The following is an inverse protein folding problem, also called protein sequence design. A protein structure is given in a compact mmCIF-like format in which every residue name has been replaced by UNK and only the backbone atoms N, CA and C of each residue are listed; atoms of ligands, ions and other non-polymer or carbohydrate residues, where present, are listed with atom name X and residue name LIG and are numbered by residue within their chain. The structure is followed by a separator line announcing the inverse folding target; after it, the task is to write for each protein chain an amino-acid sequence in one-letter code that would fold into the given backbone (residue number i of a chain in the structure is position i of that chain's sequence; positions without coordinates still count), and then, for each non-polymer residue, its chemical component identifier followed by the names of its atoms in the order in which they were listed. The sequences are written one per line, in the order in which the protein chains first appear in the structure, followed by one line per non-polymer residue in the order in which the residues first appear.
data_IF_583694732646
#
_entry.id   IF_583694732646
#
_cell.length_a   1.000
_cell.length_b   1.000
_cell.length_c   1.000
_cell.angle_alpha   90.00
_cell.angle_beta   90.00
_cell.angle_gamma   90.00
#
_symmetry.space_group_name_H-M   'P 1'
#
loop_
_entity.id
_entity.type
_entity.pdbx_description
1 polymer ?
#
# COMPACT_ATOMS: atom_id res chain seq x y z
N UNK A 1 18.03 8.01 -5.94
CA UNK A 1 17.39 8.98 -7.15
C UNK A 1 16.24 9.46 -6.40
N UNK A 2 15.78 10.23 -7.66
CA UNK A 2 15.11 11.46 -7.06
C UNK A 2 13.66 11.22 -7.84
N UNK A 3 13.31 10.58 -6.77
CA UNK A 3 11.51 10.14 -6.67
C UNK A 3 10.57 11.54 -6.01
N UNK A 4 11.16 12.34 -6.08
CA UNK A 4 10.52 13.94 -5.39
C UNK A 4 11.24 15.11 -6.32
N UNK A 5 10.35 15.62 -7.05
CA UNK A 5 10.42 16.58 -7.94
C UNK A 5 10.07 18.13 -7.31
N UNK A 6 11.08 18.59 -7.04
CA UNK A 6 10.48 20.31 -7.10
C UNK A 6 10.20 21.02 -7.95
N UNK A 7 9.08 21.79 -7.67
CA UNK A 7 8.58 22.72 -8.88
C UNK A 7 6.92 23.09 -8.79
N UNK A 8 5.97 23.90 -9.44
CA UNK A 8 4.81 23.87 -9.52
C UNK A 8 4.13 22.89 -10.08
N UNK A 9 3.62 22.57 -9.22
CA UNK A 9 2.54 21.29 -9.87
C UNK A 9 0.92 21.20 -9.30
N UNK A 10 -0.05 20.47 -9.99
CA UNK A 10 -1.21 20.79 -9.98
C UNK A 10 -1.50 19.26 -9.97
N UNK A 11 -2.39 18.52 -8.58
CA UNK A 11 -2.57 17.42 -7.90
C UNK A 11 -3.69 17.17 -8.76
N UNK A 12 -3.70 15.63 -8.50
CA UNK A 12 -5.24 15.28 -9.11
C UNK A 12 -6.39 15.47 -8.17
N UNK A 13 -5.96 15.73 -7.42
CA UNK A 13 -7.62 16.53 -6.14
C UNK A 13 -7.89 18.35 -6.81
N UNK A 14 -6.70 18.70 -7.41
CA UNK A 14 -6.89 20.06 -8.13
C UNK A 14 -5.94 21.12 -7.70
N UNK A 15 -5.40 20.45 -6.17
CA UNK A 15 -4.55 21.77 -5.56
C UNK A 15 -3.07 21.78 -5.90
N UNK A 16 -2.49 22.81 -5.94
CA UNK A 16 -1.02 23.19 -6.34
C UNK A 16 -0.30 22.89 -4.87
N UNK A 17 0.87 22.05 -5.61
CA UNK A 17 1.91 21.30 -4.96
C UNK A 17 3.52 22.10 -5.71
N UNK A 18 4.32 22.58 -4.55
CA UNK A 18 5.21 23.04 -4.85
C UNK A 18 6.48 21.51 -4.85
N UNK A 19 6.08 20.18 -5.02
CA UNK A 19 6.41 19.42 -5.27
C UNK A 19 5.57 17.54 -5.39
N UNK A 20 6.57 17.00 -6.61
CA UNK A 20 5.79 16.16 -6.98
C UNK A 20 6.83 14.62 -6.61
N UNK A 21 5.38 13.60 -5.75
CA UNK A 21 6.00 12.48 -5.55
C UNK A 21 6.14 11.03 -6.64
N UNK A 22 6.89 10.76 -7.07
CA UNK A 22 6.88 9.84 -8.10
C UNK A 22 7.41 8.53 -7.25
N UNK A 23 6.77 7.97 -6.72
CA UNK A 23 7.53 6.63 -5.95
C UNK A 23 7.46 5.23 -6.65
N UNK A 24 6.96 5.35 -8.04
CA UNK A 24 7.26 4.31 -9.05
C UNK A 24 9.00 4.40 -9.76
N UNK A 25 9.55 5.28 -9.60
CA UNK A 25 10.67 5.66 -9.85
C UNK A 25 11.86 4.94 -8.86
N UNK A 26 11.25 4.93 -7.18
CA UNK A 26 11.52 3.81 -6.37
C UNK A 26 11.28 2.33 -6.32
N UNK A 27 9.74 1.91 -7.01
CA UNK A 27 9.04 0.61 -6.63
C UNK A 27 9.41 0.30 -7.60
N UNK A 28 10.39 0.42 -8.91
CA UNK A 28 10.63 0.10 -10.40
C UNK A 28 11.73 -0.29 -10.36
N UNK A 29 12.93 0.55 -9.20
CA UNK A 29 14.09 0.02 -9.17
C UNK A 29 14.06 -0.97 -8.31
N UNK A 30 15.03 -1.95 -8.78
CA UNK A 30 15.33 -3.46 -7.67
C UNK A 30 16.03 -3.10 -6.54
N UNK A 31 17.56 -1.94 -6.53
CA UNK A 31 17.98 -1.40 -5.18
C UNK A 31 16.80 -1.10 -4.26
N UNK A 32 16.06 -0.19 -4.65
CA UNK A 32 15.16 0.82 -3.97
C UNK A 32 13.78 -0.35 -3.38
N UNK A 33 13.65 -1.46 -3.45
CA UNK A 33 12.54 -2.00 -4.30
C UNK A 33 12.72 -2.87 -2.90
N UNK A 34 13.99 -3.91 -3.36
CA UNK A 34 14.85 -4.72 -2.45
C UNK A 34 14.52 -4.20 -1.16
N UNK A 35 15.12 -3.06 -0.92
CA UNK A 35 14.94 -2.35 0.28
C UNK A 35 13.69 -1.94 1.03
N UNK A 36 12.69 -1.54 0.37
CA UNK A 36 11.48 -1.42 0.44
C UNK A 36 10.76 -3.04 1.43
N UNK A 37 10.68 -3.67 0.55
CA UNK A 37 10.28 -5.03 0.43
C UNK A 37 11.20 -5.40 1.99
N UNK A 38 12.36 -5.47 2.26
CA UNK A 38 12.79 -5.81 3.42
C UNK A 38 12.29 -5.57 5.03
N UNK A 39 11.68 -4.01 4.49
CA UNK A 39 11.52 -3.31 5.47
C UNK A 39 9.72 -3.63 6.10
N UNK A 40 9.23 -3.38 4.77
CA UNK A 40 7.59 -4.04 4.99
C UNK A 40 7.81 -5.36 5.42
N UNK A 41 8.56 -6.72 5.25
CA UNK A 41 8.83 -7.48 5.31
C UNK A 41 8.89 -8.05 6.91
N UNK A 42 9.62 -7.35 7.21
CA UNK A 42 9.74 -7.42 8.57
C UNK A 42 8.80 -6.96 9.79
N UNK A 43 8.24 -5.55 9.04
CA UNK A 43 6.78 -5.04 9.73
C UNK A 43 5.91 -5.87 9.63
N UNK A 44 5.80 -6.60 8.61
CA UNK A 44 4.41 -7.78 8.79
C UNK A 44 4.72 -8.90 9.55
N UNK A 45 5.99 -10.05 9.31
CA UNK A 45 6.36 -11.01 9.63
C UNK A 45 5.86 -10.50 11.74
N UNK A 46 6.25 -9.33 11.64
CA UNK A 46 6.10 -8.88 13.50
C UNK A 46 4.85 -8.84 13.64
N UNK A 47 3.70 -8.40 12.82
CA UNK A 47 2.24 -8.18 12.99
C UNK A 47 1.55 -9.97 13.26
N UNK A 48 2.34 -11.02 12.65
CA UNK A 48 1.61 -12.43 12.65
C UNK A 48 0.52 -12.58 11.67
N UNK A 49 0.18 -11.45 10.61
CA UNK A 49 -0.57 -11.06 9.25
C UNK A 49 -0.01 -11.95 8.33
N UNK A 50 -0.97 -12.55 7.60
CA UNK A 50 0.20 -13.86 6.21
C UNK A 50 -0.75 -13.26 5.22
N UNK A 51 -1.68 -12.50 5.03
CA UNK A 51 -1.86 -11.58 3.41
C UNK A 51 -1.72 -10.44 3.91
N UNK A 52 -0.68 -10.18 2.40
CA UNK A 52 -0.65 -8.42 1.92
C UNK A 52 -1.07 -8.07 0.87
N UNK A 53 -1.50 -6.94 0.95
CA UNK A 53 -1.86 -6.62 -0.49
C UNK A 53 -2.04 -4.94 -0.38
N UNK A 54 -2.74 -4.02 -1.50
CA UNK A 54 -3.02 -3.27 -1.66
C UNK A 54 -3.92 -2.49 -3.03
N UNK A 55 -3.86 -1.16 -2.83
CA UNK A 55 -4.74 -0.98 -4.23
C UNK A 55 -3.93 -0.71 -5.07
N UNK A 56 -4.26 -1.42 -6.65
CA UNK A 56 -3.77 -1.23 -8.07
C UNK A 56 -3.49 0.42 -8.19
N UNK A 57 -2.51 0.42 -9.13
CA UNK A 57 -0.75 -0.05 -9.39
C UNK A 57 -0.07 -0.17 -8.41
N UNK A 58 -0.07 1.17 -7.13
CA UNK A 58 0.88 1.60 -6.42
C UNK A 58 1.28 0.16 -5.29
N UNK A 59 0.86 -0.40 -5.05
CA UNK A 59 0.70 -1.84 -4.45
C UNK A 59 1.45 -2.83 -5.02
N UNK A 60 1.03 -3.04 -6.42
CA UNK A 60 1.59 -4.15 -7.24
C UNK A 60 2.94 -4.61 -7.22
N UNK A 61 4.08 -3.46 -7.53
CA UNK A 61 5.45 -3.90 -7.44
C UNK A 61 5.79 -4.35 -5.62
N UNK A 62 5.56 -4.00 -4.70
CA UNK A 62 5.91 -4.00 -3.60
C UNK A 62 5.27 -5.27 -3.16
N UNK A 63 3.55 -5.83 -3.09
CA UNK A 63 3.36 -7.03 -2.61
C UNK A 63 4.52 -7.97 -3.46
N UNK A 64 4.65 -7.88 -4.93
CA UNK A 64 5.52 -8.69 -5.61
C UNK A 64 7.15 -9.34 -4.83
N UNK A 65 7.58 -8.11 -4.86
CA UNK A 65 8.69 -7.79 -3.81
C UNK A 65 8.66 -8.66 -2.24
N UNK A 66 7.85 -8.22 -1.90
CA UNK A 66 7.50 -9.00 -0.66
C UNK A 66 7.05 -10.08 -0.10
N UNK A 67 6.65 -11.28 -1.62
CA UNK A 67 6.38 -12.45 -2.11
C UNK A 67 7.15 -13.04 -2.01
N UNK A 68 7.58 -12.01 -2.91
CA UNK A 68 9.85 -12.80 -3.13
C UNK A 68 10.37 -13.02 -1.99
N UNK A 69 10.73 -12.01 -1.12
CA UNK A 69 11.30 -12.44 0.17
C UNK A 69 10.52 -12.90 0.93
N UNK A 70 9.24 -13.46 1.19
CA UNK A 70 8.61 -14.18 2.06
C UNK A 70 9.47 -15.81 1.15
N UNK A 71 8.85 -16.12 -0.04
CA UNK A 71 9.64 -17.27 0.03
C UNK A 71 11.28 -17.75 0.36
N UNK A 72 12.04 -16.93 0.19
CA UNK A 72 12.99 -16.98 0.38
C UNK A 72 13.20 -17.27 1.66
N UNK A 73 12.43 -16.36 2.49
CA UNK A 73 13.14 -16.63 4.02
C UNK A 73 11.98 -17.78 4.30
N UNK A 74 11.41 -18.55 3.44
CA UNK A 74 10.71 -19.64 4.06
C UNK A 74 9.60 -19.39 5.19
N UNK A 75 8.52 -18.05 4.87
CA UNK A 75 7.67 -18.03 4.86
C UNK A 75 6.54 -17.34 4.08
N UNK A 76 5.12 -18.42 4.24
CA UNK A 76 4.30 -18.61 3.58
C UNK A 76 3.53 -17.10 3.70
N UNK A 77 3.60 -16.05 3.28
CA UNK A 77 2.46 -14.97 3.17
C UNK A 77 1.89 -14.63 1.55
N UNK A 78 0.70 -15.23 1.50
CA UNK A 78 -0.39 -14.83 0.87
C UNK A 78 -0.41 -13.07 0.01
N UNK A 79 -1.29 -13.40 -1.32
CA UNK A 79 -0.56 -11.96 -1.45
C UNK A 79 -1.86 -11.64 -2.46
N UNK A 80 -2.43 -10.19 -2.13
CA UNK A 80 -3.78 -9.64 -3.09
C UNK A 80 -3.46 -8.40 -3.31
N UNK A 81 -4.42 -8.05 -4.40
CA UNK A 81 -4.36 -7.06 -5.54
C UNK A 81 -5.88 -6.09 -5.18
N UNK A 82 -6.48 -4.95 -4.99
CA UNK A 82 -7.47 -4.12 -4.88
C UNK A 82 -7.56 -3.72 -5.96
N UNK A 83 -8.17 -3.66 -6.96
CA UNK A 83 -8.52 -2.84 -8.20
C UNK A 83 -9.67 -1.61 -7.58
N UNK A 84 -9.37 -0.29 -8.18
CA UNK A 84 -10.28 0.76 -8.34
C UNK A 84 -11.24 0.24 -9.10
N UNK A 85 -11.79 -0.48 -9.47
CA UNK A 85 -13.48 -0.88 -10.16
C UNK A 85 -13.59 -2.21 -10.76
N UNK A 86 -15.25 -2.56 -11.00
CA UNK A 86 -15.41 -3.97 -10.97
C UNK A 86 -14.84 -4.17 -12.78
N UNK A 87 -14.09 -5.13 -12.90
CA UNK A 87 -13.74 -5.90 -14.28
C UNK A 87 -14.97 -5.75 -15.36
N UNK A 88 -14.56 -5.65 -16.33
CA UNK A 88 -15.73 -5.25 -17.48
C UNK A 88 -15.90 -6.49 -18.08
N UNK A 89 -14.88 -7.30 -17.83
CA UNK A 89 -15.23 -8.70 -18.60
C UNK A 89 -14.69 -10.29 -17.56
N UNK A 90 -15.02 -11.08 -17.60
CA UNK A 90 -14.55 -12.13 -16.58
C UNK A 90 -15.55 -12.27 -15.38
N UNK A 91 -14.37 -12.45 -14.22
CA UNK A 91 -15.35 -12.88 -12.84
C UNK A 91 -15.16 -11.05 -12.69
N UNK A 92 -16.24 -10.69 -12.11
CA UNK A 92 -16.46 -9.71 -11.94
C UNK A 92 -15.79 -9.02 -10.47
N UNK A 93 -14.78 -9.54 -9.97
CA UNK A 93 -13.65 -9.61 -8.59
C UNK A 93 -13.34 -7.95 -8.51
N UNK A 94 -13.39 -7.97 -7.87
CA UNK A 94 -12.72 -6.14 -7.42
C UNK A 94 -10.97 -6.44 -6.40
N UNK A 95 -11.49 -7.83 -5.70
CA UNK A 95 -10.08 -8.28 -5.28
C UNK A 95 -9.35 -9.51 -5.95
N UNK A 96 -8.20 -9.42 -6.55
CA UNK A 96 -7.44 -10.08 -7.32
C UNK A 96 -6.34 -11.17 -6.04
N UNK A 97 -6.31 -12.59 -6.54
CA UNK A 97 -5.64 -13.16 -5.71
C UNK A 97 -6.49 -14.11 -5.19
N UNK A 98 -5.97 -15.23 -3.82
CA UNK A 98 -6.67 -16.31 -2.94
C UNK A 98 -7.32 -15.60 -2.47
N UNK A 99 -8.53 -16.48 -1.83
CA UNK A 99 -9.87 -16.24 -0.76
C UNK A 99 -8.75 -15.51 0.04
N UNK A 100 -9.37 -14.04 1.00
CA UNK A 100 -9.32 -14.04 2.26
C UNK A 100 -9.57 -14.48 3.38
N UNK A 101 -10.16 -15.32 3.27
CA UNK A 101 -10.71 -16.07 4.34
C UNK A 101 -11.20 -16.26 5.62
N UNK A 102 -11.99 -14.59 6.13
CA UNK A 102 -12.35 -14.01 7.26
C UNK A 102 -11.24 -13.60 7.78
N UNK A 103 -9.77 -13.32 7.02
CA UNK A 103 -8.53 -12.72 7.60
C UNK A 103 -8.31 -11.74 7.84
N UNK A 104 -7.63 -10.84 9.31
CA UNK A 104 -6.82 -9.98 9.18
C UNK A 104 -6.12 -9.75 7.88
N UNK A 105 -5.66 -8.46 7.40
CA UNK A 105 -4.95 -8.14 6.40
C UNK A 105 -4.10 -7.19 7.06
N UNK A 106 -3.01 -6.82 5.87
CA UNK A 106 -2.30 -6.01 5.40
C UNK A 106 -2.23 -5.01 4.77
N UNK A 107 -2.38 -3.79 4.43
CA UNK A 107 -2.40 -3.05 3.45
C UNK A 107 -0.68 -2.67 3.10
N UNK A 108 -0.08 -2.48 1.63
CA UNK A 108 0.50 -1.46 1.62
C UNK A 108 0.70 -0.52 0.28
N UNK A 109 1.18 0.20 0.54
CA UNK A 109 1.00 1.68 -1.01
C UNK A 109 2.30 1.92 -0.61
N UNK A 110 2.56 2.66 -2.06
CA UNK A 110 3.26 3.64 -2.11
C UNK A 110 3.22 4.79 -1.74
N UNK A 111 2.43 5.72 -2.01
CA UNK A 111 2.07 7.07 -1.38
C UNK A 111 0.82 6.80 -0.83
N UNK A 112 0.85 7.41 0.40
CA UNK A 112 -0.63 8.33 1.06
C UNK A 112 -0.51 9.55 1.14
N UNK A 113 -1.87 10.09 0.76
CA UNK A 113 -2.12 11.56 0.49
C UNK A 113 -3.34 11.47 1.73
N UNK A 114 -4.67 11.51 1.02
CA UNK A 114 -5.79 11.63 2.24
C UNK A 114 -6.40 9.92 2.47
N UNK A 115 -5.66 9.00 2.24
CA UNK A 115 -6.33 8.08 2.49
C UNK A 115 -7.46 7.12 1.24
N UNK A 116 -7.95 8.10 0.47
CA UNK A 116 -9.02 7.56 0.18
C UNK A 116 -8.56 6.18 -0.73
N UNK A 117 -7.84 6.04 -1.67
CA UNK A 117 -7.58 4.33 -1.89
C UNK A 117 -7.64 3.24 -0.88
N UNK A 118 -7.28 3.80 -0.16
CA UNK A 118 -7.03 2.38 0.81
C UNK A 118 -8.32 2.84 1.73
N UNK A 119 -8.97 3.78 1.91
CA UNK A 119 -10.50 3.44 2.52
C UNK A 119 -11.18 2.84 1.49
N UNK A 120 -11.29 2.74 0.36
CA UNK A 120 -11.99 2.28 -0.27
C UNK A 120 -11.32 0.31 -0.58
N UNK A 121 -10.48 0.48 -0.33
CA UNK A 121 -9.36 -1.21 -0.47
C UNK A 121 -10.38 -1.78 1.25
N UNK A 122 -10.34 -0.96 2.10
CA UNK A 122 -11.09 -1.42 2.87
C UNK A 122 -12.62 -2.03 3.13
N UNK A 123 -13.25 -1.11 2.33
CA UNK A 123 -14.77 -1.28 2.26
C UNK A 123 -14.54 -2.52 1.51
N UNK A 124 -14.03 -2.72 -0.09
CA UNK A 124 -14.15 -4.00 -0.58
C UNK A 124 -13.23 -5.24 0.30
N UNK A 125 -12.35 -5.44 1.13
CA UNK A 125 -11.61 -6.43 2.05
C UNK A 125 -12.81 -6.56 3.28
N UNK A 126 -14.02 -5.89 3.41
CA UNK A 126 -14.87 -6.12 4.47
C UNK A 126 -15.89 -6.68 4.12
N UNK A 127 -16.21 -6.04 2.48
CA UNK A 127 -17.43 -7.24 2.05
C UNK A 127 -16.99 -8.82 1.59
N UNK A 128 -15.71 -8.85 1.90
CA UNK A 128 -15.50 -10.01 1.78
C UNK A 128 -15.61 -10.98 3.12
N UNK A 129 -15.68 -10.05 4.23
CA UNK A 129 -15.41 -10.60 5.67
C UNK A 129 -14.32 -10.57 6.66
N UNK A 130 -13.75 -10.19 5.51
CA UNK A 130 -11.98 -9.58 5.83
C UNK A 130 -11.90 -8.63 6.91
N UNK A 131 -11.12 -8.09 7.53
CA UNK A 131 -10.77 -6.98 8.01
C UNK A 131 -8.62 -6.26 7.83
N UNK A 132 -8.67 -4.69 7.77
CA UNK A 132 -7.29 -4.57 8.39
C UNK A 132 -6.62 -4.32 9.44
N UNK A 133 -5.90 -5.05 9.32
CA UNK A 133 -4.97 -4.62 10.78
C UNK A 133 -3.71 -3.79 10.84
N UNK A 134 -3.91 -3.58 9.75
CA UNK A 134 -1.82 -2.79 9.32
C UNK A 134 -1.83 -2.12 8.08
N UNK A 135 -1.30 -1.07 8.25
CA UNK A 135 -1.57 -0.69 6.72
C UNK A 135 -0.12 0.11 6.96
N UNK A 136 1.06 -0.11 5.93
CA UNK A 136 1.94 0.31 5.45
C UNK A 136 2.57 0.89 4.03
N UNK A 137 3.02 2.14 4.43
CA UNK A 137 3.07 3.02 3.16
C UNK A 137 4.81 3.51 2.87
N UNK A 138 5.24 3.59 2.07
CA UNK A 138 7.03 4.27 1.80
C UNK A 138 6.58 5.86 2.20
N UNK A 139 5.91 6.76 1.82
CA UNK A 139 5.38 7.81 2.29
C UNK A 139 4.12 8.22 2.34
N UNK A 140 4.39 8.47 4.02
CA UNK A 140 3.10 9.28 4.04
C UNK A 140 2.84 11.48 3.71
N UNK A 141 1.82 11.92 3.09
CA UNK A 141 2.11 12.97 2.94
C UNK A 141 1.57 14.02 3.38
N UNK A 142 1.00 13.26 4.86
CA UNK A 142 0.68 14.11 5.93
C UNK A 142 -0.68 14.85 6.11
N UNK A 143 -1.57 14.27 4.77
CA UNK A 143 -2.86 14.73 4.31
C UNK A 143 -4.48 14.28 5.60
N UNK A 144 -4.04 14.05 6.29
CA UNK A 144 -5.15 13.74 7.56
C UNK A 144 -5.36 12.21 6.81
N UNK A 145 -4.65 11.55 6.09
CA UNK A 145 -4.88 10.08 6.33
C UNK A 145 -4.73 9.50 7.70
N UNK A 146 -4.05 9.46 8.12
CA UNK A 146 -3.23 9.13 10.01
C UNK A 146 -4.71 9.14 10.66
N UNK A 147 -5.63 9.79 10.51
CA UNK A 147 -6.66 10.46 11.54
C UNK A 147 -7.76 9.76 11.25
N UNK A 148 -7.52 9.17 9.58
CA UNK A 148 -9.02 8.30 9.30
C UNK A 148 -8.71 7.32 9.59
N UNK A 149 -7.84 6.23 9.65
CA UNK A 149 -7.31 5.26 9.78
C UNK A 149 -7.25 4.66 11.67
N UNK A 150 -6.51 6.03 11.85
CA UNK A 150 -6.98 6.20 13.77
C UNK A 150 -8.48 6.09 14.09
N UNK A 151 -9.41 6.26 13.47
CA UNK A 151 -10.83 6.15 13.63
C UNK A 151 -11.26 4.82 13.34
N UNK A 152 -10.60 4.18 12.64
CA UNK A 152 -10.95 2.81 11.99
C UNK A 152 -10.13 1.78 13.04
N UNK A 153 -9.55 2.54 14.37
CA UNK A 153 -8.69 1.32 15.11
C UNK A 153 -7.68 0.57 14.08
N UNK A 154 -7.22 1.09 12.83
CA UNK A 154 -5.98 0.46 12.11
C UNK A 154 -4.64 1.00 12.50
N UNK A 155 -3.77 0.46 12.72
CA UNK A 155 -2.43 0.71 12.52
C UNK A 155 -1.59 1.19 11.39
N UNK A 156 -1.37 2.59 11.42
CA UNK A 156 -0.03 3.00 10.01
C UNK A 156 1.01 3.66 10.27
N UNK A 157 1.53 2.99 10.03
CA UNK A 157 3.32 3.01 10.12
C UNK A 157 4.22 3.27 8.60
N UNK A 158 4.10 4.18 7.50
CA UNK A 158 4.78 4.55 7.08
C UNK A 158 6.28 4.32 7.30
N UNK A 159 7.32 3.85 6.07
CA UNK A 159 8.71 4.37 6.38
C UNK A 159 8.94 6.26 6.49
N UNK A 160 8.60 6.68 5.35
CA UNK A 160 8.86 8.39 6.25
C UNK A 160 7.53 9.16 5.90
N UNK A 161 7.61 9.99 6.69
CA UNK A 161 6.95 11.26 6.26
C UNK A 161 7.73 12.56 5.47
N UNK A 162 6.31 13.25 4.53
CA UNK A 162 6.78 13.89 3.76
C UNK A 162 7.60 15.26 3.94
N UNK A 163 6.83 15.75 5.60
CA UNK A 163 7.97 16.62 6.64
C UNK A 163 9.36 16.18 6.69
N UNK A 164 10.07 15.03 6.77
CA UNK A 164 11.10 14.34 6.63
C UNK A 164 11.84 14.60 5.42
N UNK A 165 11.54 14.76 4.19
CA UNK A 165 11.83 14.31 2.88
C UNK A 165 11.93 16.33 2.41
N UNK A 166 11.83 17.15 2.68
CA UNK A 166 11.19 18.39 1.93
C UNK A 166 11.83 19.60 2.98
#
# INVERSE_FOLDING_TARGET
MNSILKGNFTLSSGEKSSYYIDARISTLSSESLGSIADIFYKKIIASNLIYVGGPTIGADPIVGAILNKSYNEKKALKGFLVRSGEKKHGTKKVIEGPTLDNSKVVIVEDVVSTGGSIISAISEIEKQGSTVGLILSIVDREMGAREKFSKLNIEYDPIFNISELI
#
